data_IF_059302086402
#
_entry.id   IF_059302086402
#
_cell.length_a   1.000
_cell.length_b   1.000
_cell.length_c   1.000
_cell.angle_alpha   90.00
_cell.angle_beta   90.00
_cell.angle_gamma   90.00
#
_symmetry.space_group_name_H-M   'P 1'
#
loop_
_entity.id
_entity.type
_entity.pdbx_description
1 polymer ?
#
# COMPACT_ATOMS: atom_id res chain seq x y z
N UNK A 1 9.68 10.22 -20.19
CA UNK A 1 9.10 8.87 -19.34
C UNK A 1 9.61 8.53 -17.56
N UNK A 2 9.01 8.50 -17.02
CA UNK A 2 9.78 8.24 -15.54
C UNK A 2 10.66 6.94 -15.58
N UNK A 3 11.57 7.03 -15.89
CA UNK A 3 12.68 6.22 -15.66
C UNK A 3 12.74 5.71 -14.13
N UNK A 4 12.72 6.21 -13.12
CA UNK A 4 12.65 5.35 -11.93
C UNK A 4 11.56 4.29 -11.69
N UNK A 5 10.40 5.09 -12.10
CA UNK A 5 9.22 4.30 -11.59
C UNK A 5 8.89 3.44 -12.67
N UNK A 6 9.65 2.95 -13.56
CA UNK A 6 9.65 2.15 -15.01
C UNK A 6 10.67 0.84 -14.57
N UNK A 7 12.23 1.59 -14.03
CA UNK A 7 12.57 0.94 -12.55
C UNK A 7 12.18 0.07 -12.17
N UNK A 8 11.66 0.69 -11.03
CA UNK A 8 11.17 -0.36 -9.91
C UNK A 8 9.95 -1.02 -9.99
N UNK A 9 9.40 -0.69 -11.03
CA UNK A 9 7.99 -1.48 -11.65
C UNK A 9 8.69 -2.79 -12.11
N UNK A 10 9.47 -2.77 -13.22
CA UNK A 10 10.40 -4.24 -13.48
C UNK A 10 11.03 -4.99 -12.94
N UNK A 11 11.53 -4.32 -11.93
CA UNK A 11 12.27 -4.99 -10.68
C UNK A 11 11.00 -5.72 -9.82
N UNK A 12 10.49 -5.02 -9.20
CA UNK A 12 9.08 -5.49 -8.31
C UNK A 12 8.03 -6.83 -9.36
N UNK A 13 8.35 -6.71 -10.75
CA UNK A 13 7.42 -7.64 -11.22
C UNK A 13 8.62 -9.10 -11.96
N UNK A 14 9.70 -8.81 -11.93
CA UNK A 14 10.75 -9.78 -11.06
C UNK A 14 11.08 -10.91 -10.27
N UNK A 15 10.11 -10.26 -9.55
CA UNK A 15 10.32 -11.06 -8.03
C UNK A 15 9.82 -12.08 -7.97
N UNK A 16 10.22 -13.25 -7.92
CA UNK A 16 9.50 -14.55 -7.77
C UNK A 16 8.15 -14.67 -6.78
N UNK A 17 7.20 -14.91 -7.32
CA UNK A 17 5.65 -15.17 -6.57
C UNK A 17 5.27 -14.16 -5.72
N UNK A 18 5.74 -12.54 -6.65
CA UNK A 18 5.27 -11.46 -5.90
C UNK A 18 3.68 -11.61 -5.20
N UNK A 19 3.14 -12.01 -6.26
CA UNK A 19 1.55 -11.53 -5.48
C UNK A 19 1.16 -12.61 -4.64
N UNK A 20 0.93 -14.10 -4.93
CA UNK A 20 1.12 -14.85 -3.50
C UNK A 20 1.49 -14.33 -2.31
N UNK A 21 3.03 -13.75 -2.61
CA UNK A 21 3.54 -12.98 -1.22
C UNK A 21 3.22 -12.02 -0.83
N UNK A 22 2.91 -11.46 -1.62
CA UNK A 22 1.59 -9.84 -1.16
C UNK A 22 0.88 -10.17 -0.59
N UNK A 23 -0.19 -11.21 -1.29
CA UNK A 23 -1.42 -11.60 -0.48
C UNK A 23 -1.33 -12.05 0.69
N UNK A 24 -0.66 -13.39 1.11
CA UNK A 24 0.31 -13.60 2.72
C UNK A 24 0.28 -12.15 3.22
N UNK A 25 1.07 -11.19 2.82
CA UNK A 25 1.19 -10.26 3.90
C UNK A 25 0.00 -9.26 4.14
N UNK A 26 -0.90 -9.13 3.08
CA UNK A 26 -1.89 -8.41 3.30
C UNK A 26 -3.36 -9.38 4.53
N UNK A 27 -3.42 -10.58 4.44
CA UNK A 27 -4.04 -11.58 4.98
C UNK A 27 -3.32 -11.27 6.60
N UNK A 28 -1.96 -11.23 6.36
CA UNK A 28 -1.87 -11.78 8.05
C UNK A 28 -1.43 -10.06 8.48
N UNK A 29 -1.18 -8.78 8.06
CA UNK A 29 -1.93 -7.87 8.28
C UNK A 29 -3.06 -7.29 8.99
N UNK A 30 -3.93 -8.20 7.93
CA UNK A 30 -5.63 -8.02 8.16
C UNK A 30 -5.98 -8.88 9.68
N UNK A 31 -5.29 -10.19 9.52
CA UNK A 31 -5.24 -11.27 10.29
C UNK A 31 -5.39 -10.10 12.19
N UNK A 32 -4.19 -9.73 12.12
CA UNK A 32 -3.48 -8.76 13.11
C UNK A 32 -4.48 -7.74 13.47
N UNK A 33 -5.05 -6.96 12.91
CA UNK A 33 -5.80 -6.00 13.11
C UNK A 33 -7.79 -6.88 13.51
N UNK A 34 -7.73 -7.73 12.68
CA UNK A 34 -9.14 -8.38 13.27
C UNK A 34 -9.09 -9.40 14.46
N UNK A 35 -7.92 -9.83 15.02
CA UNK A 35 -7.92 -10.27 16.33
C UNK A 35 -9.21 -11.20 16.67
N UNK A 36 -9.66 -12.25 15.74
CA UNK A 36 -10.61 -12.89 15.62
C UNK A 36 -11.14 -13.31 16.82
N UNK A 37 -9.96 -13.95 17.26
CA UNK A 37 -9.65 -14.85 18.85
C UNK A 37 -10.17 -14.22 20.28
N UNK A 38 -10.10 -12.65 19.84
CA UNK A 38 -10.13 -11.89 21.14
C UNK A 38 -11.21 -11.56 21.29
N UNK A 39 -11.40 -10.67 19.95
CA UNK A 39 -12.72 -9.92 19.70
C UNK A 39 -13.47 -9.89 19.00
N UNK A 40 -13.53 -10.84 19.02
CA UNK A 40 -14.85 -11.65 18.50
C UNK A 40 -15.14 -11.20 16.50
N UNK A 41 -14.56 -10.33 16.53
CA UNK A 41 -14.53 -9.67 14.84
C UNK A 41 -14.41 -10.84 13.72
N UNK A 42 -14.79 -10.65 12.58
CA UNK A 42 -14.52 -11.20 11.44
C UNK A 42 -14.09 -10.08 10.06
N UNK A 43 -14.14 -8.52 10.00
CA UNK A 43 -13.69 -8.19 9.10
C UNK A 43 -12.72 -6.90 9.53
N UNK A 44 -12.15 -6.36 9.17
CA UNK A 44 -11.16 -5.15 9.35
C UNK A 44 -12.16 -4.06 9.43
N UNK A 45 -13.20 -3.99 8.20
CA UNK A 45 -13.99 -3.13 9.20
C UNK A 45 -15.00 -2.91 10.43
N UNK A 46 -14.70 -3.68 11.40
CA UNK A 46 -14.94 -3.66 12.39
C UNK A 46 -14.52 -3.17 13.59
N UNK A 47 -13.25 -2.88 13.17
CA UNK A 47 -12.49 -2.41 13.69
C UNK A 47 -12.60 -0.85 14.12
N UNK A 48 -11.73 -0.35 14.91
CA UNK A 48 -11.60 1.03 15.25
C UNK A 48 -10.91 2.25 14.85
N UNK A 49 -11.42 3.20 14.41
CA UNK A 49 -10.60 3.90 13.68
C UNK A 49 -9.09 4.12 13.79
N UNK A 50 -8.73 3.85 15.03
CA UNK A 50 -6.81 3.81 15.51
C UNK A 50 -6.58 2.65 15.13
N UNK A 51 -7.29 1.54 15.32
CA UNK A 51 -6.89 0.42 14.40
C UNK A 51 -6.93 0.13 13.30
N UNK A 52 -7.62 0.47 12.57
CA UNK A 52 -7.00 0.60 11.27
C UNK A 52 -5.98 1.47 10.63
N UNK A 53 -5.51 2.62 11.77
CA UNK A 53 -3.94 3.03 11.35
C UNK A 53 -2.96 2.11 11.99
N UNK A 54 -3.14 0.69 12.09
CA UNK A 54 -2.21 -0.12 12.22
C UNK A 54 -1.75 -0.52 11.08
N UNK A 55 -3.52 -1.59 11.04
CA UNK A 55 -3.43 -2.16 9.23
C UNK A 55 -2.25 -1.53 8.55
N UNK A 56 -2.11 -0.05 7.94
CA UNK A 56 -1.26 0.41 7.19
C UNK A 56 0.65 0.16 7.49
N UNK A 57 0.21 0.37 9.02
CA UNK A 57 1.92 0.14 9.74
C UNK A 57 2.50 -1.59 9.20
N UNK A 58 1.08 -2.33 9.62
CA UNK A 58 1.28 -3.80 9.86
C UNK A 58 2.07 -4.53 8.31
N UNK A 59 1.51 -3.71 7.11
CA UNK A 59 1.65 -3.84 5.52
C UNK A 59 2.93 -3.26 5.30
N UNK A 60 3.24 -2.24 5.93
CA UNK A 60 4.12 -1.44 5.82
C UNK A 60 5.68 -2.63 6.22
N UNK A 61 5.20 -3.10 7.69
CA UNK A 61 6.50 -3.71 8.20
C UNK A 61 6.43 -5.09 7.79
N UNK A 62 5.44 -5.63 7.47
CA UNK A 62 5.48 -7.32 6.86
C UNK A 62 5.90 -7.16 5.16
N UNK A 63 5.49 -6.34 4.38
CA UNK A 63 6.56 -5.94 3.21
C UNK A 63 7.52 -5.94 3.24
N UNK A 64 8.44 -5.15 4.39
CA UNK A 64 9.92 -4.97 4.56
C UNK A 64 10.21 -6.55 4.75
N UNK A 65 9.52 -7.02 5.89
CA UNK A 65 9.91 -8.17 6.32
C UNK A 65 10.15 -9.73 4.78
N UNK A 66 9.15 -9.46 4.37
CA UNK A 66 8.74 -10.18 3.30
C UNK A 66 9.30 -10.59 1.57
N UNK A 67 10.22 -9.17 1.97
CA UNK A 67 10.77 -9.05 0.76
C UNK A 67 11.92 -8.28 0.65
N UNK A 68 12.30 -8.47 1.87
CA UNK A 68 13.54 -7.69 2.42
C UNK A 68 14.37 -6.42 1.92
N UNK A 69 13.66 -5.51 1.54
CA UNK A 69 13.53 -4.24 1.18
C UNK A 69 13.81 -3.95 2.44
N UNK A 70 15.62 -3.08 2.24
CA UNK A 70 16.20 -1.82 2.54
C UNK A 70 15.06 -0.57 3.27
N UNK A 71 15.45 -0.08 4.22
CA UNK A 71 14.88 1.10 4.66
C UNK A 71 15.52 2.60 3.92
N UNK A 72 14.63 3.52 3.26
CA UNK A 72 15.15 4.63 3.09
C UNK A 72 15.61 5.26 3.65
N UNK A 73 16.46 6.12 3.60
CA UNK A 73 16.84 7.38 4.62
C UNK A 73 15.73 8.29 4.80
N UNK A 74 14.77 8.48 3.62
CA UNK A 74 13.65 9.40 4.06
C UNK A 74 12.19 8.44 3.98
N UNK A 75 12.38 7.75 2.99
CA UNK A 75 11.01 6.59 2.98
C UNK A 75 10.78 5.27 3.16
N UNK A 76 10.12 4.69 3.42
CA UNK A 76 9.66 3.15 4.36
C UNK A 76 10.86 2.60 3.27
N UNK A 77 10.69 2.50 2.40
CA UNK A 77 11.83 1.39 1.59
C UNK A 77 12.44 1.80 0.31
N UNK A 78 13.56 1.42 0.39
CA UNK A 78 14.73 1.49 -1.04
C UNK A 78 15.26 0.39 -1.45
N UNK A 79 14.98 0.10 -2.87
CA UNK A 79 15.56 -0.76 -3.68
C UNK A 79 15.75 -0.31 -5.13
N UNK A 80 16.90 -0.98 -5.75
CA UNK A 80 17.42 -0.78 -7.05
C UNK A 80 17.48 1.24 -7.09
N UNK A 81 18.98 1.80 -6.05
CA UNK A 81 18.66 3.24 -6.08
C UNK A 81 17.31 3.90 -6.07
N UNK A 82 16.48 3.46 -5.41
CA UNK A 82 15.05 4.41 -5.19
C UNK A 82 14.55 3.91 -4.34
N UNK A 83 13.77 5.39 -3.45
CA UNK A 83 13.44 5.35 -2.21
C UNK A 83 12.09 5.35 -2.72
N UNK A 84 10.99 4.61 -2.02
CA UNK A 84 9.75 4.37 -2.28
C UNK A 84 9.11 4.33 -0.74
N UNK A 85 7.17 5.04 -0.27
CA UNK A 85 6.77 5.07 0.57
C UNK A 85 5.66 3.99 -0.10
N UNK A 86 5.28 3.49 1.48
CA UNK A 86 4.41 2.59 1.36
C UNK A 86 2.73 3.18 2.05
N UNK A 87 1.57 2.76 1.16
CA UNK A 87 0.66 3.11 1.52
C UNK A 87 -0.90 2.51 1.41
N UNK A 88 -1.37 1.86 2.46
CA UNK A 88 -2.28 1.02 2.24
C UNK A 88 -3.98 1.79 2.69
N UNK A 89 -5.09 1.59 2.26
CA UNK A 89 -6.38 1.74 2.10
C UNK A 89 -7.25 0.73 2.00
N UNK A 90 -8.48 0.69 3.09
CA UNK A 90 -9.53 -0.27 3.09
C UNK A 90 -10.75 0.88 2.46
N UNK A 91 -10.22 1.73 2.37
CA UNK A 91 -11.36 3.02 1.25
C UNK A 91 -10.98 3.17 -0.21
N UNK A 92 -11.77 4.56 -0.79
CA UNK A 92 -11.33 4.49 -2.05
C UNK A 92 -10.70 5.44 -1.95
N UNK A 93 -9.30 6.49 -1.27
CA UNK A 93 -8.09 6.74 -1.95
C UNK A 93 -7.24 6.55 -0.97
N UNK A 94 -6.36 7.05 -1.28
CA UNK A 94 -4.49 6.74 -0.22
C UNK A 94 -4.24 8.47 0.19
N UNK A 95 -3.80 8.71 1.58
CA UNK A 95 -3.49 9.41 1.69
C UNK A 95 -1.70 10.00 1.84
N UNK A 96 -1.17 10.95 1.53
CA UNK A 96 0.11 10.75 0.65
C UNK A 96 0.42 11.94 1.51
N UNK A 97 1.50 11.69 2.62
CA UNK A 97 1.98 12.73 3.25
C UNK A 97 3.02 13.49 3.08
N UNK A 98 3.59 14.54 3.45
CA UNK A 98 4.64 15.58 2.32
C UNK A 98 5.70 14.89 2.30
N UNK A 99 6.60 14.60 3.12
CA UNK A 99 7.57 13.55 2.35
C UNK A 99 7.21 12.35 1.45
N UNK A 100 6.46 12.12 1.03
CA UNK A 100 6.25 11.26 0.14
C UNK A 100 5.79 12.06 -1.17
N UNK A 101 5.84 13.65 -0.92
CA UNK A 101 5.20 14.18 -2.44
C UNK A 101 6.30 14.25 -3.27
N UNK A 102 6.16 14.09 -4.81
CA UNK A 102 7.37 14.30 -5.63
C UNK A 102 7.39 12.44 -5.53
N UNK A 103 7.02 11.38 -4.96
CA UNK A 103 8.21 10.64 -4.76
C UNK A 103 7.22 8.92 -5.17
N UNK A 104 7.73 7.96 -5.48
CA UNK A 104 7.25 6.72 -5.91
C UNK A 104 6.15 6.43 -4.79
N UNK A 105 5.26 6.34 -4.72
CA UNK A 105 4.00 5.53 -3.46
C UNK A 105 4.24 4.04 -3.94
N UNK A 106 4.29 3.12 -3.37
CA UNK A 106 3.69 1.82 -3.59
C UNK A 106 2.14 1.74 -2.68
N UNK A 107 1.06 1.97 -3.29
CA UNK A 107 -0.52 2.01 -3.16
C UNK A 107 -1.13 0.47 -3.30
N UNK A 108 -1.45 0.38 -1.99
CA UNK A 108 -2.19 -0.90 -1.78
C UNK A 108 -4.28 -0.98 -1.25
N UNK A 109 -4.79 -1.04 -1.90
CA UNK A 109 -6.62 -0.84 -1.80
C UNK A 109 -7.09 -2.89 -1.47
N UNK A 110 -7.31 -2.51 -0.49
CA UNK A 110 -8.43 -3.43 0.27
C UNK A 110 -9.93 -3.43 -0.47
N UNK A 111 -10.39 -4.33 -0.81
CA UNK A 111 -11.79 -4.26 -1.20
C UNK A 111 -12.36 -5.43 -0.63
N UNK A 112 -12.98 -5.33 1.25
CA UNK A 112 -13.26 -6.36 2.41
C UNK A 112 -14.47 -6.92 1.39
N UNK A 113 -15.58 -6.03 0.71
CA UNK A 113 -17.00 -6.45 0.11
C UNK A 113 -16.68 -7.50 -1.05
N UNK A 114 -15.38 -7.76 -1.56
CA UNK A 114 -15.60 -8.74 -2.37
C UNK A 114 -14.28 -9.94 -2.53
N UNK A 115 -13.74 -9.55 -1.06
CA UNK A 115 -12.52 -10.24 -1.13
C UNK A 115 -11.09 -10.00 -1.85
N UNK A 116 -10.82 -8.62 -2.46
CA UNK A 116 -9.79 -8.36 -3.23
C UNK A 116 -8.77 -7.40 -2.78
N UNK A 117 -7.57 -7.23 -3.56
CA UNK A 117 -6.87 -6.28 -2.87
C UNK A 117 -6.34 -6.41 -4.51
N UNK A 118 -5.72 -4.98 -4.57
CA UNK A 118 -4.99 -4.31 -5.61
C UNK A 118 -3.01 -3.73 -4.97
N UNK A 119 -2.63 -3.61 -5.92
CA UNK A 119 -1.07 -2.73 -5.46
C UNK A 119 -0.48 -2.54 -6.57
N UNK A 120 -0.20 -1.23 -7.09
CA UNK A 120 0.50 -0.54 -8.11
C UNK A 120 1.24 0.70 -7.14
N UNK A 121 2.09 1.39 -8.37
CA UNK A 121 3.06 2.05 -8.44
C UNK A 121 2.54 3.13 -8.69
N UNK A 122 2.49 4.44 -8.16
CA UNK A 122 2.48 6.01 -8.76
C UNK A 122 3.20 6.91 -7.83
N UNK A 123 3.97 7.86 -8.98
CA UNK A 123 4.74 8.86 -8.62
C UNK A 123 3.51 9.78 -8.35
N UNK A 124 3.81 10.37 -6.98
CA UNK A 124 3.05 11.23 -6.33
C UNK A 124 3.24 12.71 -6.86
N UNK A 125 3.52 13.32 -7.99
CA UNK A 125 3.85 14.87 -8.17
C UNK A 125 2.37 15.35 -7.75
N UNK A 126 2.42 16.38 -7.55
CA UNK A 126 1.35 17.33 -6.97
C UNK A 126 -0.01 17.44 -7.82
N UNK A 127 0.40 17.32 -9.23
CA UNK A 127 -0.92 16.62 -10.31
C UNK A 127 -1.79 15.26 -10.08
N UNK A 128 -0.90 15.15 -9.23
CA UNK A 128 -1.51 13.54 -9.53
C UNK A 128 -2.22 13.21 -7.59
N UNK A 129 -2.22 13.88 -7.10
CA UNK A 129 -2.79 14.75 -5.63
C UNK A 129 -3.60 15.28 -5.51
N UNK A 130 -4.54 15.55 -4.18
CA UNK A 130 -5.91 16.65 -4.54
C UNK A 130 -5.30 18.07 -4.13
N UNK A 131 -6.06 19.02 -4.17
CA UNK A 131 -5.79 20.24 -4.15
C UNK A 131 -5.54 20.40 -2.40
N UNK A 132 -6.73 20.01 -1.97
CA UNK A 132 -7.21 20.02 -0.74
C UNK A 132 -6.05 19.29 0.14
N UNK A 133 -5.60 19.48 1.19
CA UNK A 133 -5.51 18.56 2.65
C UNK A 133 -5.58 18.70 3.71
N UNK A 134 -5.69 17.86 4.83
CA UNK A 134 -5.90 17.14 5.80
C UNK A 134 -4.92 18.10 6.92
N UNK A 135 -5.55 17.85 8.22
CA UNK A 135 -4.63 18.95 9.34
C UNK A 135 -3.31 18.60 9.44
N UNK A 136 -2.62 17.50 9.04
CA UNK A 136 -1.45 17.22 9.02
C UNK A 136 -0.62 16.71 7.50
N UNK A 137 -1.73 18.04 6.72
CA UNK A 137 -0.91 18.49 5.33
C UNK A 137 -0.86 17.09 4.63
N UNK A 138 -1.45 16.13 4.60
CA UNK A 138 -1.48 14.93 3.83
C UNK A 138 -2.52 15.15 2.53
N UNK A 139 -2.12 14.60 1.37
CA UNK A 139 -2.81 14.81 0.40
C UNK A 139 -3.75 13.81 -0.26
N UNK A 140 -5.02 13.42 -0.13
CA UNK A 140 -5.03 12.09 -0.74
C UNK A 140 -5.25 12.25 -2.61
N UNK A 141 -4.92 10.84 -2.93
CA UNK A 141 -4.46 10.51 -4.85
C UNK A 141 -5.78 10.86 -5.59
N UNK A 142 -5.97 11.83 -6.48
CA UNK A 142 -6.53 12.35 -7.56
C UNK A 142 -7.18 11.41 -8.47
N UNK A 143 -8.48 11.82 -8.76
CA UNK A 143 -8.78 10.72 -9.88
C UNK A 143 -7.83 10.58 -10.84
N UNK A 144 -7.25 11.87 -11.44
CA UNK A 144 -5.56 11.96 -12.51
C UNK A 144 -5.20 10.69 -12.02
N UNK A 145 -4.84 10.74 -10.89
CA UNK A 145 -3.43 10.04 -10.15
C UNK A 145 -3.96 8.30 -10.14
N UNK A 146 -5.08 8.16 -10.37
CA UNK A 146 -5.49 7.09 -10.00
C UNK A 146 -5.68 6.33 -11.32
N UNK A 147 -5.42 7.34 -12.30
CA UNK A 147 -5.52 6.49 -13.66
C UNK A 147 -4.75 6.19 -14.10
N UNK A 148 -2.87 6.64 -13.98
CA UNK A 148 -1.91 6.60 -13.50
C UNK A 148 -1.27 5.62 -13.02
N UNK A 149 -1.76 4.96 -11.90
CA UNK A 149 -1.30 3.69 -10.63
C UNK A 149 -0.89 2.80 -11.72
N UNK A 150 0.35 2.67 -12.02
CA UNK A 150 0.71 1.21 -12.55
C UNK A 150 0.75 -0.17 -11.74
N UNK A 151 -0.30 -0.41 -12.36
CA UNK A 151 -0.62 -1.53 -11.35
C UNK A 151 0.13 -2.66 -11.58
N UNK A 152 0.59 -3.48 -10.27
CA UNK A 152 1.45 -4.36 -10.04
C UNK A 152 0.37 -5.79 -9.89
N UNK A 153 -0.29 -5.61 -9.38
CA UNK A 153 -1.13 -6.88 -8.78
C UNK A 153 -2.71 -5.78 -9.21
N UNK A 154 -3.00 -5.92 -10.66
CA UNK A 154 -4.58 -5.64 -10.76
C UNK A 154 -5.93 -5.99 -9.70
N UNK A 155 -5.98 -7.09 -9.91
CA UNK A 155 -6.76 -7.85 -9.01
C UNK A 155 -6.63 -9.34 -8.97
N UNK A 156 -6.42 -9.22 -7.56
CA UNK A 156 -6.02 -10.44 -6.41
C UNK A 156 -6.81 -11.01 -5.33
N UNK A 157 -7.21 -12.18 -5.29
CA UNK A 157 -8.26 -12.22 -4.28
C UNK A 157 -7.12 -12.81 -2.51
N UNK A 158 -8.00 -11.81 -2.01
CA UNK A 158 -7.17 -11.96 -0.43
C UNK A 158 -7.18 -13.29 -0.13
N UNK A 159 -5.77 -13.98 0.35
CA UNK A 159 -6.43 -14.92 0.76
C UNK A 159 -6.71 -15.71 1.99
N UNK A 160 -7.80 -16.65 2.07
CA UNK A 160 -8.29 -16.95 3.57
C UNK A 160 -7.56 -17.06 4.24
N UNK A 161 -8.20 -17.27 5.77
CA UNK A 161 -7.43 -17.53 7.04
C UNK A 161 -7.20 -18.99 6.73
N UNK A 162 -5.69 -19.21 7.03
CA UNK A 162 -5.12 -20.84 7.55
C UNK A 162 -6.45 -21.55 8.68
#
# INVERSE_FOLDING_TARGET
>A
MDTALKTLFDTLCSIDQFELRYGKVIRDAMDYVIDAERMGRTRLAEAEKAEKTIFGMKVEAYLGHEFGWARGNKLDFYLVDIEFDSKATIRKTWMVPPEAFGQICLLTRIDEDNDFFQTGLLRANLDMLTSGSNQDKKKSVSAIGKRHIQWLIPDSVIPKKR
#
